data_IF_999364943583
#
_entry.id   IF_999364943583
#
_cell.length_a   1.000
_cell.length_b   1.000
_cell.length_c   1.000
_cell.angle_alpha   90.00
_cell.angle_beta   90.00
_cell.angle_gamma   90.00
#
_symmetry.space_group_name_H-M   'P 1'
#
loop_
_entity.id
_entity.type
_entity.pdbx_description
1 polymer ?
#
# COMPACT_ATOMS: atom_id res chain seq x y z
N UNK A 1 12.62 6.29 -0.52
CA UNK A 1 12.90 5.98 1.07
C UNK A 1 12.27 4.85 1.25
N UNK A 2 12.42 3.69 2.25
CA UNK A 2 12.19 2.74 2.22
C UNK A 2 10.83 3.41 3.70
N UNK A 3 9.73 2.65 3.64
CA UNK A 3 8.06 2.91 4.52
C UNK A 3 9.05 2.24 5.54
N UNK A 4 9.10 3.05 6.86
CA UNK A 4 9.94 2.37 8.05
C UNK A 4 8.39 2.90 8.98
N UNK A 5 8.09 1.50 9.24
CA UNK A 5 6.70 1.68 10.43
C UNK A 5 6.99 2.10 11.10
N UNK A 6 6.03 2.80 12.04
CA UNK A 6 6.28 3.50 13.56
C UNK A 6 5.75 1.96 14.55
N UNK A 7 5.02 1.30 14.40
CA UNK A 7 4.63 -0.06 15.27
C UNK A 7 6.19 -0.84 15.60
N UNK A 8 6.38 -0.80 16.69
CA UNK A 8 7.03 -1.95 16.98
C UNK A 8 6.83 -3.57 16.90
N UNK A 9 7.29 -4.33 16.01
CA UNK A 9 6.99 -5.89 15.66
C UNK A 9 8.08 -6.56 15.53
N UNK A 10 8.19 -6.87 16.69
CA UNK A 10 9.77 -7.65 16.99
C UNK A 10 9.31 -8.78 16.54
N UNK A 11 10.51 -9.74 15.77
CA UNK A 11 10.35 -11.00 15.43
C UNK A 11 10.38 -12.42 17.02
N UNK A 12 10.53 -11.65 18.09
CA UNK A 12 10.91 -12.40 19.14
C UNK A 12 10.37 -11.57 20.27
N UNK A 13 9.93 -11.83 20.89
CA UNK A 13 9.39 -11.33 22.74
C UNK A 13 10.10 -11.99 23.44
N UNK A 14 11.01 -11.53 24.45
CA UNK A 14 11.79 -12.16 25.17
C UNK A 14 10.66 -12.27 26.67
N UNK A 15 9.76 -11.53 26.80
CA UNK A 15 8.58 -11.69 27.84
C UNK A 15 7.37 -13.16 27.58
N UNK A 16 7.38 -13.16 26.25
CA UNK A 16 6.30 -14.10 26.01
C UNK A 16 7.16 -15.94 25.88
N UNK A 17 7.68 -16.23 26.52
CA UNK A 17 8.44 -17.65 26.92
C UNK A 17 7.71 -18.14 28.08
N UNK A 18 7.21 -19.52 27.99
CA UNK A 18 6.91 -20.33 29.27
C UNK A 18 8.39 -19.84 30.38
N UNK A 19 7.60 -20.29 31.46
CA UNK A 19 8.48 -20.22 33.16
C UNK A 19 8.03 -21.46 33.45
N UNK A 20 7.15 -21.93 33.30
CA UNK A 20 6.71 -23.45 34.10
C UNK A 20 7.62 -24.56 34.23
N UNK A 21 8.04 -24.96 35.07
CA UNK A 21 8.98 -25.84 35.52
C UNK A 21 8.31 -27.00 36.63
N UNK A 22 8.27 -28.11 36.43
CA UNK A 22 7.31 -29.09 37.23
C UNK A 22 8.28 -29.32 38.48
N UNK A 23 7.69 -28.96 39.13
CA UNK A 23 8.27 -29.18 41.01
C UNK A 23 8.03 -30.72 41.57
N UNK A 24 6.41 -31.04 41.42
CA UNK A 24 6.17 -32.14 41.66
C UNK A 24 6.42 -33.53 40.64
N UNK A 25 7.09 -34.57 41.17
CA UNK A 25 7.79 -35.56 40.65
C UNK A 25 6.81 -37.08 41.73
N UNK A 26 5.65 -37.51 41.10
CA UNK A 26 5.14 -38.78 41.67
C UNK A 26 5.83 -40.06 41.89
N UNK A 27 6.38 -40.10 42.97
CA UNK A 27 6.70 -41.90 43.24
C UNK A 27 5.86 -42.72 43.21
N UNK A 28 5.70 -43.84 43.09
CA UNK A 28 4.48 -45.11 43.12
C UNK A 28 4.90 -45.17 44.48
N UNK A 29 3.53 -45.77 45.50
CA UNK A 29 3.47 -46.49 46.43
C UNK A 29 3.50 -47.60 46.16
N UNK A 30 4.28 -48.66 47.13
CA UNK A 30 3.87 -49.57 47.14
C UNK A 30 3.23 -50.27 48.63
N UNK A 31 2.10 -51.05 47.97
CA UNK A 31 1.93 -51.80 49.16
C UNK A 31 2.62 -52.71 50.08
N UNK A 32 2.23 -52.32 51.35
CA UNK A 32 2.93 -53.28 52.04
C UNK A 32 4.33 -52.61 52.97
N UNK A 33 4.90 -51.84 52.12
CA UNK A 33 6.26 -50.96 51.85
C UNK A 33 6.20 -49.05 52.19
N UNK A 34 5.60 -48.97 51.14
CA UNK A 34 5.63 -47.28 51.31
C UNK A 34 4.80 -47.07 52.66
N UNK A 35 4.85 -45.22 53.30
CA UNK A 35 3.93 -45.12 54.24
C UNK A 35 2.90 -43.76 53.60
N UNK A 36 2.13 -43.68 53.60
CA UNK A 36 1.30 -42.53 53.39
C UNK A 36 0.97 -42.27 54.62
N UNK A 37 1.29 -40.71 54.38
CA UNK A 37 1.12 -40.03 55.92
C UNK A 37 0.85 -38.19 55.74
N UNK A 38 0.72 -37.55 56.66
CA UNK A 38 -0.16 -35.98 56.26
C UNK A 38 1.63 -35.73 56.14
N UNK A 39 2.33 -35.50 57.22
CA UNK A 39 3.41 -34.81 57.60
C UNK A 39 4.92 -35.53 57.19
N UNK A 40 5.88 -34.81 56.76
CA UNK A 40 6.52 -35.38 56.35
C UNK A 40 7.79 -36.11 56.93
N UNK A 41 8.24 -37.18 56.93
CA UNK A 41 9.44 -37.54 57.57
C UNK A 41 10.55 -37.51 56.79
N UNK A 42 11.37 -37.66 57.80
CA UNK A 42 12.92 -38.07 57.33
C UNK A 42 13.03 -39.09 55.68
N UNK A 43 12.20 -39.83 55.52
CA UNK A 43 12.26 -41.08 54.83
C UNK A 43 11.32 -40.56 53.60
N UNK A 44 10.23 -40.02 53.65
CA UNK A 44 8.98 -39.81 53.04
C UNK A 44 8.31 -38.21 53.08
N UNK A 45 8.12 -38.18 51.54
CA UNK A 45 7.22 -36.87 51.83
C UNK A 45 5.32 -37.05 51.76
N UNK A 46 5.59 -36.12 52.80
CA UNK A 46 4.12 -36.21 52.92
C UNK A 46 3.03 -35.54 52.08
N UNK A 47 2.01 -36.32 52.37
CA UNK A 47 1.08 -35.41 51.04
C UNK A 47 0.83 -33.85 51.30
N UNK A 48 0.85 -32.95 52.50
CA UNK A 48 0.49 -31.77 53.00
C UNK A 48 1.86 -30.84 51.70
N UNK A 49 2.82 -31.93 51.89
CA UNK A 49 4.17 -31.51 50.93
C UNK A 49 3.98 -31.51 49.61
N UNK A 50 3.19 -32.74 49.40
CA UNK A 50 3.03 -32.92 47.60
C UNK A 50 1.70 -32.18 47.07
N UNK A 51 0.96 -31.94 47.96
CA UNK A 51 -0.20 -31.29 47.60
C UNK A 51 0.28 -29.83 47.57
N UNK A 52 1.20 -29.07 48.35
CA UNK A 52 1.22 -27.65 48.09
C UNK A 52 2.32 -27.45 46.99
N UNK A 53 3.27 -28.67 46.34
CA UNK A 53 4.25 -28.67 45.10
C UNK A 53 2.47 -28.56 43.70
N UNK A 54 1.79 -29.71 44.52
CA UNK A 54 0.94 -30.02 42.80
C UNK A 54 0.17 -28.31 42.95
N UNK A 55 -0.25 -27.45 43.90
CA UNK A 55 -0.71 -26.17 44.03
C UNK A 55 -0.03 -24.90 42.98
N UNK A 56 1.37 -25.30 43.78
CA UNK A 56 2.18 -24.58 42.83
C UNK A 56 2.75 -24.89 41.38
N UNK A 57 2.45 -26.09 41.06
CA UNK A 57 2.94 -26.44 39.59
C UNK A 57 1.74 -25.76 39.05
N UNK A 58 0.34 -25.96 39.24
CA UNK A 58 -0.92 -25.82 38.54
C UNK A 58 -0.94 -24.12 38.46
N UNK A 59 -0.56 -23.10 39.84
CA UNK A 59 -0.49 -22.22 39.82
C UNK A 59 0.82 -21.18 38.75
N UNK A 60 1.60 -21.88 39.04
CA UNK A 60 3.22 -21.13 37.53
C UNK A 60 2.13 -21.81 35.86
N UNK A 61 1.74 -22.83 35.94
CA UNK A 61 0.53 -23.32 34.59
C UNK A 61 -0.10 -22.16 34.13
N UNK A 62 -0.88 -21.54 34.91
CA UNK A 62 -1.95 -21.03 35.00
C UNK A 62 -1.38 -19.32 34.73
N UNK A 63 -0.54 -18.82 35.05
CA UNK A 63 0.33 -17.98 34.91
C UNK A 63 1.03 -18.23 33.56
N UNK A 64 1.33 -18.94 32.93
CA UNK A 64 1.86 -19.15 31.63
C UNK A 64 0.99 -19.38 30.72
N UNK A 65 -0.12 -19.88 30.91
CA UNK A 65 -1.17 -19.69 30.40
C UNK A 65 -1.74 -18.08 29.97
N UNK A 66 -1.99 -17.74 31.03
CA UNK A 66 -2.26 -16.24 31.29
C UNK A 66 -1.08 -15.35 30.65
N UNK A 67 0.16 -15.50 30.49
CA UNK A 67 0.92 -15.14 29.79
C UNK A 67 1.17 -15.42 28.29
N UNK A 68 0.82 -16.75 27.85
CA UNK A 68 0.54 -17.02 26.18
C UNK A 68 -0.90 -15.90 25.50
N UNK A 69 -1.58 -16.06 26.58
CA UNK A 69 -2.90 -15.47 25.92
C UNK A 69 -2.71 -13.40 25.76
N UNK A 70 -1.94 -13.27 26.75
CA UNK A 70 -1.48 -11.71 26.74
C UNK A 70 -0.88 -11.40 25.71
N UNK A 71 0.52 -12.33 25.17
CA UNK A 71 1.59 -12.24 24.28
C UNK A 71 0.69 -12.42 22.72
N UNK A 72 -0.87 -13.02 22.66
CA UNK A 72 -1.32 -13.54 21.34
C UNK A 72 -1.96 -11.88 21.30
N UNK A 73 -2.87 -11.43 22.44
CA UNK A 73 -3.65 -10.02 22.30
C UNK A 73 -2.10 -9.25 21.70
N UNK A 74 -1.24 -8.78 22.38
CA UNK A 74 -0.22 -7.83 21.81
C UNK A 74 -0.13 -8.33 20.47
N UNK A 75 0.49 -9.13 20.01
CA UNK A 75 0.73 -9.33 18.68
C UNK A 75 -0.49 -9.22 17.77
N UNK A 76 -1.61 -9.66 17.99
CA UNK A 76 -2.84 -8.92 17.44
C UNK A 76 -3.17 -7.32 17.34
N UNK A 77 -2.96 -6.90 18.50
CA UNK A 77 -2.73 -5.74 18.58
C UNK A 77 -1.41 -4.96 17.41
N UNK A 78 -0.71 -5.18 17.52
CA UNK A 78 0.02 -4.77 16.73
C UNK A 78 0.21 -5.28 15.19
N UNK A 79 -0.16 -6.45 14.94
CA UNK A 79 -0.52 -6.52 13.76
C UNK A 79 -1.79 -5.88 13.02
N UNK A 80 -2.60 -5.30 13.54
CA UNK A 80 -3.58 -4.43 13.10
C UNK A 80 -2.94 -2.78 13.17
N UNK A 81 -2.66 -2.61 14.09
CA UNK A 81 -1.61 -1.36 13.82
C UNK A 81 -0.51 -1.41 12.49
N UNK A 82 0.17 -2.37 12.10
CA UNK A 82 0.80 -2.62 11.12
C UNK A 82 -0.29 -2.53 9.33
N UNK A 83 -1.44 -3.68 9.67
CA UNK A 83 -1.93 -2.90 8.97
C UNK A 83 -2.88 -1.66 8.29
N UNK A 84 -3.04 -1.16 9.29
CA UNK A 84 -3.40 0.08 9.33
C UNK A 84 -2.13 1.56 9.09
N UNK A 85 -1.49 0.68 9.20
CA UNK A 85 0.26 1.82 8.36
C UNK A 85 0.38 1.64 6.95
N UNK A 86 0.19 0.20 6.77
CA UNK A 86 0.53 -0.10 5.62
C UNK A 86 -0.82 0.45 4.58
N UNK A 87 -2.05 0.52 5.07
CA UNK A 87 -3.40 1.04 4.13
C UNK A 87 -2.71 2.87 3.59
N UNK A 88 -2.67 3.33 5.45
CA UNK A 88 -2.11 4.83 5.25
C UNK A 88 -1.49 4.55 3.67
N UNK A 89 -0.08 3.59 3.90
CA UNK A 89 1.32 3.82 2.92
C UNK A 89 0.96 3.75 1.61
N UNK A 90 -0.35 2.75 1.31
CA UNK A 90 -1.00 2.05 0.25
C UNK A 90 -1.63 3.42 -0.44
N UNK A 91 -2.29 3.97 0.25
CA UNK A 91 -3.50 5.17 -0.16
C UNK A 91 -1.94 6.51 -0.23
N UNK A 92 -1.44 6.51 0.04
CA UNK A 92 -0.16 7.53 -0.22
C UNK A 92 0.02 7.51 -1.20
N UNK A 93 0.75 5.93 -1.86
CA UNK A 93 1.40 5.55 -3.00
C UNK A 93 -0.02 5.59 -4.26
N UNK A 94 -0.89 5.39 -3.95
CA UNK A 94 -1.85 4.88 -5.05
C UNK A 94 -2.50 6.67 -5.06
N UNK A 95 -2.73 7.66 -4.61
CA UNK A 95 -2.75 8.87 -4.31
C UNK A 95 -2.38 9.94 -5.54
N UNK A 96 -3.28 10.71 -6.56
CA UNK A 96 -2.70 11.67 -6.87
C UNK A 96 -1.27 12.58 -5.85
N UNK A 97 -0.17 12.39 -5.79
CA UNK A 97 0.89 13.36 -5.29
C UNK A 97 0.47 14.67 -5.36
N UNK A 98 0.31 14.97 -6.39
CA UNK A 98 -0.03 16.18 -6.30
C UNK A 98 -1.41 16.75 -7.14
N UNK A 99 -2.21 17.80 -6.73
CA UNK A 99 -3.28 18.40 -7.32
C UNK A 99 -2.98 18.62 -8.92
N UNK A 100 -4.09 17.99 -10.02
CA UNK A 100 -4.07 18.14 -11.42
C UNK A 100 -3.87 19.56 -11.71
N UNK A 101 -2.85 19.71 -11.98
CA UNK A 101 -2.11 20.97 -13.09
C UNK A 101 -2.67 21.10 -14.07
N UNK A 102 -3.32 22.27 -14.73
CA UNK A 102 -4.13 22.94 -16.14
C UNK A 102 -2.69 23.44 -16.99
N UNK A 103 -3.01 22.71 -17.98
CA UNK A 103 -1.67 22.84 -19.14
C UNK A 103 -1.85 24.19 -19.57
N UNK A 104 -0.80 25.28 -20.00
CA UNK A 104 -0.94 26.27 -20.87
C UNK A 104 -1.55 25.58 -21.99
N UNK A 105 -2.59 25.95 -23.14
CA UNK A 105 -2.78 25.35 -24.50
C UNK A 105 -2.41 26.50 -25.27
N UNK A 106 -1.82 25.68 -26.51
CA UNK A 106 -1.10 26.17 -27.51
C UNK A 106 -1.96 26.31 -28.89
N UNK A 107 -1.39 27.08 -30.27
CA UNK A 107 -1.83 26.73 -30.89
C UNK A 107 -3.63 27.11 -31.07
N UNK A 108 -4.33 27.53 -30.65
CA UNK A 108 -6.02 27.95 -29.99
C UNK A 108 -6.62 26.56 -29.73
N UNK A 109 -5.83 25.31 -29.73
CA UNK A 109 -6.50 24.26 -28.46
C UNK A 109 -7.49 25.18 -27.74
N UNK A 110 -8.28 24.29 -27.54
CA UNK A 110 -9.25 24.49 -25.66
C UNK A 110 -9.90 23.27 -25.20
N UNK A 111 -9.62 23.83 -23.89
CA UNK A 111 -10.01 22.60 -23.28
C UNK A 111 -11.49 22.39 -23.05
N UNK A 112 -12.27 21.17 -23.10
CA UNK A 112 -13.45 21.00 -22.47
C UNK A 112 -13.71 20.99 -21.61
N UNK A 113 -14.34 21.96 -20.30
CA UNK A 113 -14.76 21.52 -19.03
C UNK A 113 -15.70 20.95 -18.44
N UNK A 114 -16.07 20.11 -17.65
CA UNK A 114 -17.98 19.65 -17.12
C UNK A 114 -18.73 21.26 -17.86
N UNK A 115 -19.95 20.61 -18.13
CA UNK A 115 -21.18 21.80 -18.33
C UNK A 115 -22.32 21.22 -18.03
N UNK A 116 -23.52 21.71 -18.39
CA UNK A 116 -25.01 20.57 -18.11
C UNK A 116 -24.92 19.58 -18.86
N UNK A 117 -24.10 19.28 -19.98
CA UNK A 117 -24.50 18.74 -21.36
C UNK A 117 -23.71 17.31 -20.97
N UNK A 118 -22.13 17.59 -20.63
CA UNK A 118 -21.11 16.41 -20.55
C UNK A 118 -20.21 16.90 -19.81
N UNK A 119 -20.16 16.03 -18.68
CA UNK A 119 -19.00 15.56 -17.85
C UNK A 119 -17.74 15.02 -17.81
N UNK A 120 -16.98 16.07 -18.43
CA UNK A 120 -15.59 15.70 -19.15
C UNK A 120 -14.68 16.18 -18.34
N UNK A 121 -14.12 15.26 -17.98
CA UNK A 121 -12.57 15.94 -17.19
C UNK A 121 -12.05 16.80 -17.52
N UNK A 122 -11.92 18.20 -17.08
CA UNK A 122 -10.96 19.37 -17.30
C UNK A 122 -9.45 19.09 -17.62
N UNK A 123 -9.16 19.28 -19.02
CA UNK A 123 -7.45 19.79 -19.12
C UNK A 123 -6.62 19.07 -17.86
N UNK A 124 -5.32 18.70 -17.88
CA UNK A 124 -4.67 18.59 -16.66
C UNK A 124 -3.81 17.13 -17.18
N UNK A 125 -2.29 17.45 -16.14
CA UNK A 125 -1.33 16.39 -15.96
C UNK A 125 -0.78 16.69 -14.28
N UNK A 126 -0.63 15.23 -13.98
CA UNK A 126 0.26 15.64 -12.84
C UNK A 126 1.36 14.45 -12.64
N UNK A 127 2.29 14.13 -12.14
CA UNK A 127 3.62 12.64 -12.04
C UNK A 127 2.88 12.15 -10.50
N UNK A 128 2.78 10.45 -10.61
CA UNK A 128 2.53 10.33 -9.42
C UNK A 128 3.86 9.64 -9.06
N UNK A 129 3.98 9.13 -7.43
CA UNK A 129 5.10 8.68 -6.85
C UNK A 129 6.11 8.01 -8.10
N UNK A 130 5.28 6.90 -8.37
CA UNK A 130 6.56 6.56 -9.49
C UNK A 130 6.88 7.14 -10.39
N UNK A 131 6.91 8.32 -10.28
CA UNK A 131 7.61 8.83 -11.10
C UNK A 131 6.39 9.02 -12.42
N UNK A 132 5.20 8.51 -12.60
CA UNK A 132 4.69 8.74 -13.91
C UNK A 132 3.87 9.72 -13.92
N UNK A 133 4.06 10.27 -15.33
CA UNK A 133 3.20 11.52 -15.80
C UNK A 133 1.44 11.11 -16.30
N UNK A 134 0.86 11.72 -15.56
CA UNK A 134 -0.60 10.88 -16.19
C UNK A 134 -1.10 12.69 -16.91
N UNK A 135 -2.23 12.41 -18.33
CA UNK A 135 -2.80 12.88 -18.33
C UNK A 135 -4.11 12.92 -18.26
N UNK A 136 -5.12 14.19 -18.64
CA UNK A 136 -6.40 13.60 -18.73
C UNK A 136 -7.15 14.97 -19.51
N UNK A 137 -8.11 14.49 -19.83
CA UNK A 137 -9.24 15.60 -20.10
C UNK A 137 -9.46 15.73 -21.35
N UNK A 138 -10.60 16.71 -22.00
CA UNK A 138 -10.87 16.38 -23.75
C UNK A 138 -10.81 17.91 -23.82
N UNK A 139 -10.17 17.80 -25.60
CA UNK A 139 -9.32 19.13 -25.78
C UNK A 139 -9.92 19.10 -27.60
N UNK A 140 -10.12 20.45 -27.64
CA UNK A 140 -10.59 20.53 -29.09
C UNK A 140 -10.24 21.91 -29.83
N UNK A 141 -10.97 22.53 -31.18
CA UNK A 141 -10.14 23.63 -31.96
C UNK A 141 -9.09 23.51 -32.29
N UNK A 142 -8.06 23.15 -31.73
CA UNK A 142 -6.50 22.93 -32.60
C UNK A 142 -6.90 22.75 -34.25
N UNK A 143 -5.54 23.22 -34.38
CA UNK A 143 -5.43 23.04 -36.20
C UNK A 143 -5.16 21.81 -36.51
N UNK A 144 -6.12 20.83 -37.40
CA UNK A 144 -6.15 19.20 -37.74
C UNK A 144 -4.40 19.30 -38.96
N UNK A 145 -3.83 18.63 -37.96
CA UNK A 145 -2.32 17.43 -38.13
C UNK A 145 -2.99 17.54 -40.12
N UNK A 146 -2.37 17.92 -41.23
CA UNK A 146 -1.87 18.32 -42.53
C UNK A 146 -0.64 18.23 -43.22
N UNK A 147 -0.61 17.94 -44.51
CA UNK A 147 0.95 18.48 -45.29
C UNK A 147 1.55 19.50 -44.69
N UNK A 148 0.17 20.31 -45.11
CA UNK A 148 0.87 22.20 -44.13
C UNK A 148 1.21 22.23 -43.19
N UNK A 149 1.15 21.55 -42.21
CA UNK A 149 1.80 21.80 -40.77
C UNK A 149 3.09 20.69 -40.24
N UNK A 150 3.25 19.81 -41.50
CA UNK A 150 4.33 19.16 -41.06
C UNK A 150 3.82 17.65 -39.92
N UNK A 151 1.97 17.32 -40.93
CA UNK A 151 1.31 16.83 -39.88
C UNK A 151 1.60 16.45 -38.39
N UNK A 152 1.62 17.87 -38.00
CA UNK A 152 1.54 18.57 -36.80
C UNK A 152 0.69 18.85 -35.82
N UNK A 153 0.43 18.87 -34.74
CA UNK A 153 -0.51 20.13 -34.16
C UNK A 153 -0.10 19.91 -32.40
N UNK A 154 0.76 21.08 -31.82
CA UNK A 154 0.34 20.73 -30.56
C UNK A 154 -0.22 21.50 -29.88
N UNK A 155 -1.05 20.74 -28.68
CA UNK A 155 -1.77 20.66 -28.03
C UNK A 155 -1.15 21.71 -26.89
N UNK A 156 -0.36 21.03 -25.93
CA UNK A 156 0.00 22.13 -24.99
C UNK A 156 1.72 21.77 -24.60
N UNK A 157 2.79 22.37 -24.10
CA UNK A 157 3.95 22.08 -23.68
C UNK A 157 3.99 21.32 -22.11
N UNK A 158 4.92 20.58 -22.08
CA UNK A 158 5.11 19.45 -20.36
C UNK A 158 5.92 20.80 -19.81
N UNK A 159 6.20 20.83 -18.91
CA UNK A 159 7.21 21.62 -17.77
C UNK A 159 8.72 20.71 -17.95
N UNK A 160 10.14 21.11 -17.42
CA UNK A 160 10.91 20.60 -17.01
C UNK A 160 10.51 19.53 -15.71
N UNK A 161 11.09 18.40 -15.55
CA UNK A 161 10.39 17.17 -14.92
C UNK A 161 9.65 16.47 -15.32
N UNK A 162 8.37 16.99 -15.88
CA UNK A 162 7.68 15.85 -16.80
C UNK A 162 7.88 15.27 -18.34
N UNK A 163 8.96 15.96 -18.66
CA UNK A 163 9.73 15.70 -20.59
C UNK A 163 9.49 13.97 -20.42
N UNK A 164 9.26 13.26 -21.31
CA UNK A 164 9.87 12.06 -21.39
C UNK A 164 11.48 12.51 -22.05
N UNK A 165 12.38 10.91 -21.97
CA UNK A 165 13.62 11.04 -22.10
C UNK A 165 13.71 10.59 -23.83
N UNK A 166 13.01 10.08 -24.28
CA UNK A 166 12.57 10.08 -25.99
C UNK A 166 11.66 9.86 -26.04
N UNK A 167 11.18 10.41 -27.30
CA UNK A 167 9.58 11.02 -28.22
C UNK A 167 9.02 9.45 -27.56
N UNK A 168 7.77 9.60 -27.06
CA UNK A 168 6.71 8.40 -26.59
C UNK A 168 5.59 8.42 -27.22
N UNK A 169 5.51 7.33 -28.41
CA UNK A 169 3.71 7.82 -29.65
C UNK A 169 3.22 6.20 -28.48
N UNK A 170 2.33 7.29 -28.44
CA UNK A 170 1.12 7.24 -27.87
C UNK A 170 -0.38 7.29 -28.87
N UNK A 171 -1.25 6.38 -28.07
CA UNK A 171 -2.95 6.95 -28.76
C UNK A 171 -4.02 7.48 -28.05
N UNK A 172 -4.74 7.98 -28.62
CA UNK A 172 -5.81 9.41 -28.07
C UNK A 172 -7.28 9.18 -28.75
N UNK A 173 -8.46 8.76 -28.12
CA UNK A 173 -9.76 8.99 -28.73
C UNK A 173 -9.88 9.97 -28.78
N UNK A 174 -10.78 9.74 -30.22
CA UNK A 174 -11.28 10.82 -30.75
C UNK A 174 -12.91 11.02 -31.38
N UNK A 175 -13.33 11.86 -31.70
CA UNK A 175 -14.99 12.28 -31.93
C UNK A 175 -15.42 10.97 -33.21
N UNK A 176 -15.66 10.24 -33.55
CA UNK A 176 -16.57 9.43 -34.35
C UNK A 176 -15.48 7.86 -34.18
N UNK A 177 -15.60 7.62 -33.05
CA UNK A 177 -15.34 6.34 -32.30
C UNK A 177 -13.87 6.09 -33.22
N UNK A 178 -12.80 6.85 -32.72
CA UNK A 178 -11.98 6.93 -33.78
C UNK A 178 -10.24 7.03 -32.58
N UNK A 179 -9.52 5.99 -33.10
CA UNK A 179 -7.97 6.35 -32.46
C UNK A 179 -7.56 7.29 -33.31
N UNK A 180 -6.43 7.86 -32.81
CA UNK A 180 -5.06 9.10 -33.38
C UNK A 180 -3.84 8.92 -32.63
N UNK A 181 -3.01 8.94 -33.64
CA UNK A 181 -1.55 8.71 -32.84
C UNK A 181 -0.87 10.59 -32.20
N UNK A 182 -0.48 10.18 -31.19
CA UNK A 182 0.04 10.97 -30.37
C UNK A 182 0.78 10.76 -29.50
N UNK A 183 2.21 11.45 -30.01
CA UNK A 183 3.38 11.90 -29.58
C UNK A 183 3.44 12.64 -28.36
N UNK A 184 4.57 12.52 -27.55
CA UNK A 184 5.13 13.35 -26.54
C UNK A 184 6.79 13.45 -26.97
N UNK A 185 7.00 14.23 -27.33
CA UNK A 185 8.59 14.57 -27.99
C UNK A 185 9.30 14.86 -26.81
N UNK A 186 10.41 14.59 -26.72
CA UNK A 186 12.07 14.81 -25.31
C UNK A 186 11.42 16.45 -25.15
N UNK A 187 11.21 17.66 -25.69
CA UNK A 187 11.16 18.90 -25.23
C UNK A 187 9.89 19.41 -24.41
N UNK A 188 8.81 17.94 -24.42
CA UNK A 188 7.44 17.55 -23.68
C UNK A 188 6.11 18.51 -24.47
N UNK A 189 6.75 18.41 -25.83
CA UNK A 189 5.45 18.97 -26.36
C UNK A 189 4.71 17.51 -26.74
N UNK A 190 3.49 17.88 -26.74
CA UNK A 190 2.07 16.62 -26.42
C UNK A 190 1.65 17.04 -27.89
N UNK A 191 1.89 16.21 -28.89
CA UNK A 191 1.56 16.36 -30.29
C UNK A 191 0.37 15.86 -30.75
N UNK A 192 -0.37 15.80 -31.28
CA UNK A 192 -1.32 15.49 -32.24
C UNK A 192 -0.41 14.99 -33.89
N UNK A 193 -0.79 14.05 -34.42
CA UNK A 193 0.24 13.34 -35.65
C UNK A 193 -1.22 13.18 -36.34
N UNK A 194 -2.24 12.72 -36.20
CA UNK A 194 -3.16 12.37 -36.66
C UNK A 194 -4.69 13.81 -37.01
N UNK A 195 -5.15 13.69 -37.98
CA UNK A 195 -6.57 14.31 -38.22
C UNK A 195 -7.92 13.84 -37.44
N UNK A 196 -8.38 15.26 -37.15
CA UNK A 196 -9.12 14.71 -36.07
C UNK A 196 -10.70 15.74 -36.66
N UNK A 197 -11.65 15.55 -35.99
CA UNK A 197 -12.75 16.61 -36.37
C UNK A 197 -13.73 17.72 -35.24
N UNK A 198 -13.47 17.02 -34.01
CA UNK A 198 -14.29 18.06 -32.95
C UNK A 198 -13.55 17.56 -31.96
N UNK A 199 -13.23 16.63 -31.23
CA UNK A 199 -12.23 16.71 -29.88
C UNK A 199 -11.60 15.53 -29.86
N UNK A 200 -10.31 15.46 -29.13
CA UNK A 200 -9.58 14.32 -28.71
C UNK A 200 -9.46 14.38 -27.00
N UNK A 201 -9.78 13.07 -26.72
CA UNK A 201 -9.58 12.40 -25.03
C UNK A 201 -8.32 12.05 -24.80
N UNK A 202 -7.47 12.49 -23.87
CA UNK A 202 -6.25 12.33 -22.94
C UNK A 202 -6.56 11.54 -22.16
N UNK A 203 -7.79 11.44 -21.59
CA UNK A 203 -7.94 10.56 -20.18
C UNK A 203 -7.69 9.08 -20.41
N UNK A 204 -6.96 8.65 -19.44
CA UNK A 204 -6.08 7.55 -19.13
C UNK A 204 -4.77 7.40 -19.46
N UNK A 205 -4.21 8.73 -20.41
CA UNK A 205 -2.85 8.43 -21.01
C UNK A 205 -1.81 8.53 -19.49
N UNK A 206 -0.62 7.53 -19.79
CA UNK A 206 0.17 7.67 -18.93
C UNK A 206 1.34 7.33 -18.95
N UNK A 207 2.62 7.91 -18.77
CA UNK A 207 3.86 7.35 -19.15
C UNK A 207 4.81 7.79 -18.57
N UNK A 208 6.07 7.27 -18.34
CA UNK A 208 7.42 7.52 -17.42
C UNK A 208 8.17 8.73 -18.14
N UNK A 209 7.72 9.99 -17.41
CA UNK A 209 9.40 10.80 -17.80
C UNK A 209 10.65 9.45 -17.80
N UNK A 210 11.39 10.89 -18.32
CA UNK A 210 12.98 10.02 -18.03
C UNK A 210 13.71 10.24 -17.22
#
# INVERSE_FOLDING_TARGET
>A
MPFDFETNFPQTDPECVPRFTRSFEHVAWIDGSSVVQAETTPTEEGFNSRFRKIIADLDALGDDARRALVSTSGMRSSLFALINELEVELERIGGPVEAWRAPTLLNGWTGRNPDTDFDYNPPGFFKDKFGRVHLRGTYGNGPIPSSANGFSSVIFQLPAGYRPSARTVLYAYTSGDAIRRLDIVENGQVNLRSAYSTWISLDGISFGPG
#
